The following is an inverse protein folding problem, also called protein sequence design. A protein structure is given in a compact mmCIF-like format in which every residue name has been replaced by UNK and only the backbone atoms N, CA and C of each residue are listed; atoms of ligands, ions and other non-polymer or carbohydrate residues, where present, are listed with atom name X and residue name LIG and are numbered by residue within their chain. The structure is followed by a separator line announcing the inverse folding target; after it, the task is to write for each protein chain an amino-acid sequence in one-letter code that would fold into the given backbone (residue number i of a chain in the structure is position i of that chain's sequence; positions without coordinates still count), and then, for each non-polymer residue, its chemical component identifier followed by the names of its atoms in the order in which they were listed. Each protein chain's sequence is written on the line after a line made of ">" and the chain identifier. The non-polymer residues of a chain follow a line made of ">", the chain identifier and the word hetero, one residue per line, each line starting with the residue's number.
data_IF_671888627721
#
_entry.id   IF_671888627721
#
_cell.length_a   1.000
_cell.length_b   1.000
_cell.length_c   1.000
_cell.angle_alpha   90.00
_cell.angle_beta   90.00
_cell.angle_gamma   90.00
#
_symmetry.space_group_name_H-M   'P 1'
#
loop_
_entity.id
_entity.type
_entity.pdbx_description
1 polymer ?
#
# COMPACT_ATOMS: atom_id res chain seq x y z
N UNK A 1 19.62 -12.95 -14.15
CA UNK A 1 19.60 -14.41 -14.58
C UNK A 1 18.30 -14.87 -15.68
N UNK A 2 18.86 -14.94 -16.77
CA UNK A 2 18.02 -14.98 -18.06
C UNK A 2 17.68 -16.44 -17.81
N UNK A 3 16.03 -16.59 -17.53
CA UNK A 3 15.35 -17.70 -17.73
C UNK A 3 15.00 -18.33 -19.62
N UNK A 4 15.64 -19.37 -19.81
CA UNK A 4 15.10 -19.52 -21.29
C UNK A 4 13.76 -19.43 -21.91
N UNK A 5 13.65 -18.82 -22.80
CA UNK A 5 12.31 -18.41 -23.28
C UNK A 5 11.07 -19.25 -23.28
N UNK A 6 12.07 -20.69 -22.99
CA UNK A 6 10.94 -21.68 -23.29
C UNK A 6 10.53 -22.17 -22.00
N UNK A 7 10.46 -21.36 -20.37
CA UNK A 7 10.08 -22.06 -19.02
C UNK A 7 8.91 -21.20 -18.91
N UNK A 8 8.90 -19.88 -19.57
CA UNK A 8 8.05 -18.34 -19.26
C UNK A 8 8.13 -17.48 -20.25
N UNK A 9 6.78 -17.37 -20.99
CA UNK A 9 6.67 -16.65 -22.12
C UNK A 9 6.65 -15.28 -21.59
N UNK A 10 5.98 -14.96 -20.22
CA UNK A 10 5.65 -13.36 -19.69
C UNK A 10 6.94 -12.92 -19.83
N UNK A 11 7.31 -11.57 -20.24
CA UNK A 11 8.30 -10.79 -19.74
C UNK A 11 8.53 -10.49 -18.60
N UNK A 12 9.95 -10.18 -18.27
CA UNK A 12 11.03 -10.10 -17.11
C UNK A 12 9.75 -9.41 -16.03
N UNK A 13 9.75 -8.15 -16.40
CA UNK A 13 8.60 -7.42 -15.36
C UNK A 13 7.48 -6.91 -15.70
N UNK A 14 6.63 -8.12 -16.29
CA UNK A 14 5.23 -8.22 -15.99
C UNK A 14 5.25 -9.84 -15.47
N UNK A 15 6.16 -10.27 -14.93
CA UNK A 15 5.94 -11.34 -13.73
C UNK A 15 5.66 -10.59 -12.06
N UNK A 16 4.88 -12.09 -11.81
CA UNK A 16 3.91 -11.56 -10.58
C UNK A 16 5.29 -11.05 -9.04
N UNK A 17 6.05 -12.40 -9.80
CA UNK A 17 7.07 -12.35 -8.96
C UNK A 17 8.62 -10.88 -8.68
N UNK A 18 8.28 -10.32 -10.01
CA UNK A 18 9.57 -9.66 -10.59
C UNK A 18 8.51 -7.88 -9.36
N UNK A 19 7.29 -8.31 -9.85
CA UNK A 19 6.62 -7.04 -9.26
C UNK A 19 6.58 -7.21 -8.41
N UNK A 20 6.41 -7.93 -7.34
CA UNK A 20 6.58 -7.96 -5.98
C UNK A 20 8.44 -7.38 -5.41
N UNK A 21 9.03 -7.83 -5.98
CA UNK A 21 10.83 -7.51 -5.52
C UNK A 21 10.66 -6.00 -5.91
N UNK A 22 9.90 -5.45 -7.36
CA UNK A 22 9.85 -4.11 -7.76
C UNK A 22 9.04 -3.32 -6.74
N UNK A 23 7.89 -3.65 -5.62
CA UNK A 23 7.21 -3.17 -4.78
C UNK A 23 7.77 -3.01 -3.76
N UNK A 24 8.78 -3.96 -2.89
CA UNK A 24 9.42 -4.32 -2.26
C UNK A 24 10.60 -3.13 -2.30
N UNK A 25 11.73 -3.04 -3.08
CA UNK A 25 12.47 -2.38 -3.13
C UNK A 25 12.42 -0.80 -3.43
N UNK A 26 11.18 -0.56 -3.98
CA UNK A 26 10.42 0.87 -4.05
C UNK A 26 10.42 2.04 -2.39
N UNK A 27 11.25 3.24 -2.99
CA UNK A 27 10.87 3.90 -1.69
C UNK A 27 9.60 4.02 -0.75
N UNK A 28 8.35 4.11 -1.32
CA UNK A 28 7.28 4.35 -0.68
C UNK A 28 6.85 3.05 -0.64
N UNK A 29 6.59 1.90 -0.90
CA UNK A 29 5.89 0.16 -0.79
C UNK A 29 6.80 -0.02 0.32
N UNK A 30 8.38 -0.16 0.14
CA UNK A 30 9.34 -0.88 1.77
C UNK A 30 8.74 -0.17 2.99
N UNK A 31 8.03 0.87 3.09
CA UNK A 31 7.33 0.80 4.16
C UNK A 31 6.47 0.10 5.33
N UNK A 32 5.85 -0.53 4.20
CA UNK A 32 4.79 -1.79 4.98
C UNK A 32 6.02 -3.01 5.40
N UNK A 33 6.96 -2.97 4.52
CA UNK A 33 8.23 -4.01 5.01
C UNK A 33 8.73 -3.80 6.28
N UNK A 34 8.92 -2.89 6.49
CA UNK A 34 9.81 -2.60 7.81
C UNK A 34 9.22 -3.36 9.02
N UNK A 35 9.89 -3.87 10.31
CA UNK A 35 9.56 -4.05 11.29
C UNK A 35 8.54 -3.20 12.07
N UNK A 36 8.14 -4.02 13.38
CA UNK A 36 6.27 -3.28 13.67
C UNK A 36 6.35 -1.67 14.08
N UNK A 37 8.05 -1.71 14.75
CA UNK A 37 8.44 -0.55 15.68
C UNK A 37 9.16 0.50 14.40
N UNK A 38 9.46 -0.21 13.50
CA UNK A 38 10.30 1.13 12.18
C UNK A 38 8.96 1.48 11.66
N UNK A 39 7.56 0.66 11.75
CA UNK A 39 6.50 0.70 11.21
C UNK A 39 6.50 1.87 11.30
N UNK A 40 5.72 2.06 13.13
CA UNK A 40 4.89 2.65 13.80
C UNK A 40 5.34 4.11 13.60
N UNK A 41 6.92 3.86 14.19
CA UNK A 41 8.01 5.35 13.71
C UNK A 41 7.49 5.90 12.62
N UNK A 42 7.95 5.62 11.76
CA UNK A 42 7.76 6.20 9.73
C UNK A 42 6.24 6.58 9.93
N UNK A 43 5.24 6.12 10.37
CA UNK A 43 3.60 6.46 10.49
C UNK A 43 3.49 7.56 11.30
N UNK A 44 4.35 7.97 12.21
CA UNK A 44 4.35 8.55 13.48
C UNK A 44 5.35 10.35 12.47
N UNK A 45 6.72 9.92 12.17
CA UNK A 45 7.27 10.91 11.54
C UNK A 45 6.24 11.40 10.28
N UNK A 46 5.49 10.36 9.02
CA UNK A 46 4.46 10.80 7.94
C UNK A 46 3.58 11.89 8.96
N UNK A 47 2.95 11.46 9.38
CA UNK A 47 1.66 12.75 10.21
C UNK A 47 2.36 13.97 11.09
N UNK A 48 3.07 13.54 12.04
CA UNK A 48 4.18 14.89 12.14
C UNK A 48 4.32 15.56 11.14
N UNK A 49 5.05 15.24 9.63
CA UNK A 49 5.50 15.98 8.67
C UNK A 49 3.95 16.37 8.03
N UNK A 50 2.89 16.04 7.85
CA UNK A 50 1.71 16.43 7.45
C UNK A 50 0.90 17.73 8.42
N UNK A 51 0.96 17.74 10.04
CA UNK A 51 0.72 18.38 10.63
C UNK A 51 1.10 19.94 10.43
N UNK A 52 2.71 19.61 10.20
CA UNK A 52 3.50 21.11 10.21
C UNK A 52 3.15 21.70 8.64
N UNK A 53 2.97 20.66 7.59
CA UNK A 53 2.79 21.52 6.67
C UNK A 53 1.25 21.87 6.42
N UNK A 54 0.02 21.28 6.40
CA UNK A 54 -1.14 21.87 6.84
C UNK A 54 -1.46 22.81 7.86
N UNK A 55 -0.72 22.72 8.87
CA UNK A 55 -1.28 23.82 9.81
C UNK A 55 -1.20 25.07 9.63
N UNK A 56 -0.34 26.00 8.47
CA UNK A 56 -0.77 27.03 7.97
C UNK A 56 -1.61 27.51 7.11
N UNK A 57 -2.61 26.32 6.37
CA UNK A 57 -4.04 26.93 5.59
C UNK A 57 -5.21 26.48 6.48
N UNK A 58 -4.89 26.03 8.00
CA UNK A 58 -6.03 26.23 8.94
C UNK A 58 -5.84 27.74 9.75
N UNK A 59 -6.80 28.62 9.34
CA UNK A 59 -7.02 29.88 9.96
C UNK A 59 -6.57 29.96 11.35
N UNK A 60 -5.75 31.28 11.71
CA UNK A 60 -5.50 31.36 13.13
C UNK A 60 -6.53 31.74 14.05
N UNK A 61 -7.22 32.53 13.46
CA UNK A 61 -8.64 32.88 13.79
C UNK A 61 -9.89 31.56 15.06
N UNK A 62 -9.28 30.59 15.09
CA UNK A 62 -10.04 29.46 15.91
C UNK A 62 -9.52 29.27 17.41
N UNK A 63 -10.06 28.79 17.91
CA UNK A 63 -9.54 28.99 19.57
C UNK A 63 -9.12 27.49 18.81
N UNK A 64 -7.81 27.76 20.24
CA UNK A 64 -6.75 26.89 19.59
C UNK A 64 -6.81 25.26 19.83
N UNK A 65 -8.34 25.03 20.67
CA UNK A 65 -8.70 23.35 20.96
C UNK A 65 -9.36 23.02 19.36
N UNK A 66 -10.46 24.07 18.72
CA UNK A 66 -10.53 23.82 17.59
C UNK A 66 -9.97 23.63 16.22
N UNK A 67 -8.79 24.44 16.42
CA UNK A 67 -7.68 24.42 15.58
C UNK A 67 -6.89 23.11 15.28
N UNK A 68 -6.55 22.64 16.79
CA UNK A 68 -5.41 21.38 16.92
C UNK A 68 -6.31 19.98 16.37
N UNK A 69 -7.83 20.03 16.35
CA UNK A 69 -8.57 18.70 16.09
C UNK A 69 -9.03 19.13 14.48
N UNK A 70 -9.21 20.16 14.22
CA UNK A 70 -8.83 20.30 12.30
C UNK A 70 -8.06 19.93 11.72
N UNK A 71 -6.61 19.96 12.26
CA UNK A 71 -5.37 19.51 12.30
C UNK A 71 -5.40 18.43 11.93
N UNK A 72 -5.78 17.50 12.96
CA UNK A 72 -5.62 16.49 13.39
C UNK A 72 -6.67 15.23 12.56
N UNK A 73 -7.46 15.76 12.30
CA UNK A 73 -8.36 15.45 11.45
C UNK A 73 -7.98 15.34 10.01
N UNK A 74 -7.22 16.45 9.60
CA UNK A 74 -6.85 17.00 8.19
C UNK A 74 -5.94 16.15 8.02
N UNK A 75 -4.82 15.77 9.10
CA UNK A 75 -3.53 14.52 9.11
C UNK A 75 -4.19 13.44 8.68
N UNK A 76 -4.89 12.92 9.75
CA UNK A 76 -5.96 11.31 9.57
C UNK A 76 -6.11 11.03 8.22
N UNK A 77 -6.75 12.19 7.73
CA UNK A 77 -7.65 11.89 6.54
C UNK A 77 -6.35 11.81 4.95
N UNK A 78 -5.32 12.87 4.89
CA UNK A 78 -4.06 12.65 4.59
C UNK A 78 -3.18 10.87 4.25
N UNK A 79 -3.38 10.48 5.70
CA UNK A 79 -2.69 9.24 6.41
C UNK A 79 -3.77 8.10 6.05
N UNK A 80 -5.01 8.39 5.30
CA UNK A 80 -5.86 7.34 5.45
C UNK A 80 -5.72 6.89 3.46
N UNK A 81 -5.50 7.85 2.83
CA UNK A 81 -5.00 8.00 1.30
C UNK A 81 -3.61 6.99 1.11
N UNK A 82 -2.40 7.36 1.94
CA UNK A 82 -1.52 7.02 1.64
C UNK A 82 -1.77 5.71 2.00
N UNK A 83 -2.22 4.44 3.03
CA UNK A 83 -2.51 3.50 3.60
C UNK A 83 -3.03 2.66 2.59
N UNK A 84 -4.68 3.63 1.72
CA UNK A 84 -5.33 3.25 0.82
C UNK A 84 -4.01 2.68 -0.72
N UNK A 85 -3.35 3.74 -0.61
CA UNK A 85 -2.33 3.37 -1.69
C UNK A 85 -1.37 1.96 -1.44
N UNK A 86 -1.00 1.70 -0.55
CA UNK A 86 -0.11 1.29 -0.08
C UNK A 86 -0.72 -0.46 -0.12
N UNK A 87 -2.50 -0.28 0.27
CA UNK A 87 -3.40 -1.53 0.52
C UNK A 87 -3.39 -2.54 -1.21
N UNK A 88 -3.52 -0.67 -1.86
CA UNK A 88 -3.71 -1.35 -3.54
C UNK A 88 -2.92 -2.08 -3.96
N UNK A 89 -1.73 -1.40 -3.96
CA UNK A 89 -0.70 -1.84 -4.56
C UNK A 89 -0.30 -3.39 -4.30
N UNK A 90 -0.33 -3.53 -2.82
CA UNK A 90 -0.35 -5.14 -2.24
C UNK A 90 -0.99 -6.04 -2.63
N UNK A 91 -2.35 -5.56 -2.67
CA UNK A 91 -3.56 -6.10 -2.83
C UNK A 91 -3.49 -6.55 -4.40
N UNK A 92 -2.83 -5.79 -5.21
CA UNK A 92 -2.70 -5.97 -6.88
C UNK A 92 -1.64 -6.78 -7.04
N UNK A 93 -0.61 -6.68 -6.74
CA UNK A 93 0.76 -8.26 -6.50
C UNK A 93 0.20 -9.51 -6.07
N UNK A 94 -0.38 -9.65 -4.94
CA UNK A 94 -1.08 -11.07 -4.16
C UNK A 94 -2.20 -11.34 -5.23
N UNK A 95 -3.05 -10.72 -5.71
CA UNK A 95 -3.90 -11.19 -6.74
C UNK A 95 -3.30 -11.97 -7.73
N UNK A 96 -2.24 -11.28 -8.29
CA UNK A 96 -0.99 -12.36 -9.32
C UNK A 96 -0.34 -13.13 -8.88
N UNK A 97 0.02 -12.92 -7.77
CA UNK A 97 0.88 -14.52 -7.13
C UNK A 97 0.12 -15.45 -6.97
N UNK A 98 -1.35 -15.09 -6.58
CA UNK A 98 -2.61 -16.32 -6.09
C UNK A 98 -3.03 -16.74 -7.34
N UNK A 99 -2.92 -15.92 -8.84
CA UNK A 99 -3.71 -16.25 -9.76
C UNK A 99 -3.01 -17.75 -10.59
N UNK A 100 -3.57 -18.13 -11.19
CA UNK A 100 -3.02 -19.63 -12.31
C UNK A 100 -2.65 -18.93 -13.32
N UNK A 101 -2.91 -17.95 -13.91
CA UNK A 101 -3.27 -17.47 -14.55
C UNK A 101 -2.17 -15.98 -14.55
N UNK A 102 -1.53 -15.59 -15.75
CA UNK A 102 -1.10 -14.31 -15.94
C UNK A 102 -1.23 -13.73 -17.44
N UNK A 103 -1.65 -12.55 -17.13
CA UNK A 103 -1.96 -11.56 -18.73
C UNK A 103 -0.79 -10.63 -18.58
N UNK A 104 -0.30 -11.03 -20.29
CA UNK A 104 1.00 -10.10 -20.24
C UNK A 104 0.84 -9.56 -21.96
N UNK A 105 1.77 -8.63 -21.71
CA UNK A 105 2.00 -8.37 -23.58
C UNK A 105 3.15 -8.19 -23.62
N UNK A 106 3.52 -8.77 -25.09
CA UNK A 106 4.97 -8.53 -25.85
C UNK A 106 4.85 -7.24 -26.46
N UNK A 107 6.11 -6.49 -26.61
CA UNK A 107 6.50 -5.54 -27.69
C UNK A 107 6.00 -5.86 -28.85
N UNK A 108 5.05 -5.08 -29.50
CA UNK A 108 4.50 -5.73 -30.98
C UNK A 108 3.31 -4.93 -31.25
N UNK A 109 2.57 -5.33 -31.95
CA UNK A 109 1.72 -5.34 -32.55
C UNK A 109 0.60 -6.22 -32.23
N UNK A 110 1.36 -6.64 -31.22
CA UNK A 110 0.17 -8.57 -30.81
C UNK A 110 -0.38 -7.71 -29.76
N UNK A 111 -1.99 -8.19 -29.49
CA UNK A 111 -2.63 -7.69 -28.07
C UNK A 111 -2.30 -9.13 -27.44
N UNK A 112 -2.77 -8.57 -25.99
CA UNK A 112 -1.79 -9.42 -24.68
C UNK A 112 -2.70 -10.49 -24.99
N UNK A 113 -1.67 -11.65 -23.96
CA UNK A 113 -1.78 -12.73 -24.33
C UNK A 113 -2.16 -13.60 -22.78
N UNK A 114 -2.82 -14.67 -22.47
CA UNK A 114 -3.41 -15.06 -21.22
C UNK A 114 -2.39 -16.37 -20.90
N UNK A 115 -1.18 -16.41 -20.27
CA UNK A 115 -0.61 -17.36 -19.62
C UNK A 115 -0.96 -18.24 -18.82
N UNK A 116 -1.37 -19.71 -18.70
CA UNK A 116 -1.22 -20.51 -17.35
C UNK A 116 -0.18 -20.59 -16.74
N UNK A 117 0.36 -20.64 -15.47
CA UNK A 117 1.58 -20.96 -15.09
C UNK A 117 2.14 -22.55 -14.29
N UNK A 118 2.63 -22.72 -14.68
CA UNK A 118 3.34 -24.37 -14.72
C UNK A 118 2.81 -24.73 -12.90
N UNK A 119 2.45 -25.69 -12.27
CA UNK A 119 2.70 -25.88 -11.03
C UNK A 119 4.15 -25.43 -10.25
N UNK A 120 4.97 -25.81 -10.74
CA UNK A 120 6.35 -25.27 -9.89
C UNK A 120 6.22 -23.95 -9.74
N UNK A 121 6.22 -23.00 -11.01
CA UNK A 121 6.10 -21.19 -10.52
C UNK A 121 5.09 -20.95 -9.54
N UNK A 122 3.52 -21.69 -9.56
CA UNK A 122 2.59 -21.18 -9.25
C UNK A 122 2.88 -21.37 -7.82
N UNK A 123 3.02 -22.80 -7.17
CA UNK A 123 3.64 -22.84 -5.87
C UNK A 123 4.36 -21.89 -5.49
N UNK A 124 5.28 -22.02 -6.06
CA UNK A 124 6.64 -20.35 -5.60
C UNK A 124 6.26 -19.36 -5.20
N UNK A 125 5.14 -18.74 -6.69
CA UNK A 125 4.54 -17.75 -6.03
C UNK A 125 3.38 -17.75 -4.82
N UNK A 126 2.49 -18.56 -4.84
CA UNK A 126 1.84 -18.71 -3.33
C UNK A 126 2.49 -18.76 -2.12
N UNK A 127 3.57 -19.36 -2.19
CA UNK A 127 4.51 -19.18 -0.77
C UNK A 127 4.79 -17.98 -0.55
N UNK A 128 5.17 -17.49 -1.15
CA UNK A 128 5.56 -15.58 -1.36
C UNK A 128 3.97 -15.09 -1.36
N UNK A 129 3.09 -15.16 -1.78
CA UNK A 129 1.73 -14.81 -1.67
C UNK A 129 1.46 -14.73 -0.11
N UNK A 130 1.13 -15.83 0.45
CA UNK A 130 0.65 -16.35 1.63
C UNK A 130 1.48 -15.88 2.83
N UNK A 131 3.31 -16.42 2.42
CA UNK A 131 3.70 -15.90 3.97
C UNK A 131 4.52 -14.70 3.94
N UNK A 132 4.46 -13.32 3.29
CA UNK A 132 5.22 -12.44 2.69
C UNK A 132 4.44 -11.82 2.39
N UNK A 133 3.33 -11.36 1.33
CA UNK A 133 2.59 -10.55 1.24
C UNK A 133 1.20 -10.16 1.67
N UNK A 134 0.61 -11.44 2.48
CA UNK A 134 -0.68 -11.75 2.94
C UNK A 134 -0.20 -10.80 4.25
N UNK A 135 0.87 -10.92 5.40
CA UNK A 135 1.04 -10.20 6.35
C UNK A 135 0.53 -8.84 6.93
N UNK A 136 1.65 -8.33 5.55
CA UNK A 136 1.72 -6.98 5.17
C UNK A 136 0.52 -6.41 4.77
N UNK A 137 -0.39 -7.21 4.17
CA UNK A 137 -1.61 -6.62 3.69
C UNK A 137 -2.86 -6.49 4.76
N UNK A 138 -2.85 -7.34 6.03
CA UNK A 138 -3.18 -7.54 7.07
C UNK A 138 -2.52 -5.96 8.01
N UNK A 139 -1.77 -5.91 8.12
CA UNK A 139 -1.21 -5.45 8.63
C UNK A 139 -1.52 -3.69 8.42
N UNK A 140 -1.49 -3.46 7.37
CA UNK A 140 -1.99 -2.29 6.72
C UNK A 140 -3.56 -1.91 6.74
N UNK A 141 -4.43 -3.19 6.62
CA UNK A 141 -6.18 -3.32 6.96
C UNK A 141 -6.34 -3.09 8.10
N UNK A 142 -5.49 -3.39 9.21
CA UNK A 142 -5.38 -2.90 11.00
C UNK A 142 -5.29 -1.58 10.83
N UNK A 143 -4.23 -0.98 10.47
CA UNK A 143 -3.48 0.76 10.57
C UNK A 143 -5.02 1.22 9.67
N UNK A 144 -5.27 0.74 8.51
CA UNK A 144 -6.57 1.80 7.89
C UNK A 144 -7.72 1.47 8.95
N UNK A 145 -7.99 0.62 9.41
CA UNK A 145 -9.07 0.38 10.38
C UNK A 145 -9.07 1.57 11.58
N UNK A 146 -7.92 1.10 11.74
CA UNK A 146 -7.32 2.06 13.16
C UNK A 146 -7.89 3.48 12.79
N UNK A 147 -7.05 4.43 11.54
CA UNK A 147 -6.89 5.53 11.19
C UNK A 147 -8.69 6.27 10.50
N UNK A 148 -9.26 4.93 10.34
CA UNK A 148 -11.09 5.72 10.60
C UNK A 148 -11.61 5.49 11.14
N UNK A 149 -11.15 4.66 12.59
CA UNK A 149 -11.89 5.07 13.90
C UNK A 149 -11.48 6.04 14.18
N UNK A 150 -10.40 6.89 14.61
CA UNK A 150 -9.50 7.80 14.50
C UNK A 150 -10.46 9.15 13.69
N UNK A 151 -10.63 8.96 12.67
CA UNK A 151 -11.07 10.59 11.57
C UNK A 151 -12.55 10.20 12.41
N UNK A 152 -13.06 9.30 12.64
CA UNK A 152 -14.65 9.75 13.08
C UNK A 152 -14.86 10.19 14.26
N UNK A 153 -14.08 9.74 15.09
CA UNK A 153 -13.64 10.37 16.76
C UNK A 153 -13.34 11.71 16.75
N UNK A 154 -12.22 11.96 16.00
CA UNK A 154 -12.10 13.44 15.49
C UNK A 154 -13.22 14.31 14.85
N UNK A 155 -14.18 14.15 14.03
CA UNK A 155 -15.02 14.47 13.77
C UNK A 155 -16.29 14.90 14.28
N UNK A 156 -16.56 13.70 15.29
CA UNK A 156 -17.23 14.11 16.61
C UNK A 156 -17.36 14.79 17.28
N UNK A 157 -15.55 14.83 17.73
CA UNK A 157 -15.19 15.77 19.01
C UNK A 157 -15.43 17.34 18.04
N UNK A 158 -14.89 17.73 16.87
CA UNK A 158 -15.16 18.67 16.22
C UNK A 158 -16.44 19.29 16.27
N UNK A 159 -17.56 18.12 15.86
CA UNK A 159 -18.99 18.46 15.75
C UNK A 159 -19.69 19.02 17.02
N UNK A 160 -19.12 18.60 18.27
CA UNK A 160 -18.87 18.80 20.10
C UNK A 160 -18.41 20.16 20.25
N UNK A 161 -17.61 20.84 19.91
CA UNK A 161 -16.94 22.52 19.78
C UNK A 161 -17.41 23.27 18.48
N UNK A 162 -18.44 22.55 17.70
CA UNK A 162 -19.11 23.89 16.66
C UNK A 162 -20.57 24.40 17.27
#
# INVERSE_FOLDING_TARGET
>A
MFISKDVCPVPFDQQPLNEYYSLKDSWFFSWSTLSIGNYSRKLFLISASLALLLSPVITPKTPIVRFLITDLLLVTFFLSFILIRLYLGWSYVVKRLLSATVFYEESGWYDGQLWIKTAEILTKDRLVGIYEVLPLLQRIKYTLSLVISLIILESFMYYLLS
#
